data_IF_192757481651
#
_entry.id   IF_192757481651
#
_cell.length_a   1.000
_cell.length_b   1.000
_cell.length_c   1.000
_cell.angle_alpha   90.00
_cell.angle_beta   90.00
_cell.angle_gamma   90.00
#
_symmetry.space_group_name_H-M   'P 1'
#
loop_
_entity.id
_entity.type
_entity.pdbx_description
1 polymer ?
#
# COMPACT_ATOMS: atom_id res chain seq x y z
N UNK A 1 -1.40 6.29 7.35
CA UNK A 1 -0.38 6.51 5.93
C UNK A 1 -1.10 6.50 4.60
N UNK A 2 -2.27 6.41 4.45
CA UNK A 2 -3.13 6.27 3.24
C UNK A 2 -4.13 7.37 3.16
N UNK A 3 -5.23 7.40 3.35
CA UNK A 3 -6.26 7.84 3.39
C UNK A 3 -6.38 9.50 3.97
N UNK A 4 -5.79 9.57 5.19
CA UNK A 4 -5.78 10.57 5.70
C UNK A 4 -4.61 11.62 5.01
N UNK A 5 -3.59 10.73 4.88
CA UNK A 5 -2.13 11.95 3.74
C UNK A 5 -2.80 12.22 2.27
N UNK A 6 -3.79 11.44 1.54
CA UNK A 6 -4.28 12.05 0.65
C UNK A 6 -5.52 13.21 0.97
N UNK A 7 -6.45 13.71 1.82
CA UNK A 7 -7.10 14.57 2.64
C UNK A 7 -5.76 15.52 2.63
N UNK A 8 -4.75 15.43 3.48
CA UNK A 8 -4.16 16.64 4.08
C UNK A 8 -3.51 17.40 2.50
N UNK A 9 -3.06 16.35 1.57
CA UNK A 9 -2.64 17.29 0.54
C UNK A 9 -3.82 17.33 -0.78
N UNK A 10 -5.09 17.18 -0.58
CA UNK A 10 -6.22 17.92 -1.31
C UNK A 10 -6.30 16.61 -2.41
N UNK A 11 -5.43 15.33 -2.07
CA UNK A 11 -6.07 14.47 -3.23
C UNK A 11 -7.03 13.16 -3.13
N UNK A 12 -7.78 13.61 -1.68
CA UNK A 12 -8.68 12.76 -1.31
C UNK A 12 -9.37 11.96 -2.79
N UNK A 13 -10.31 12.94 -3.26
CA UNK A 13 -11.03 12.77 -4.68
C UNK A 13 -10.42 11.69 -5.06
N UNK A 14 -9.07 11.22 -5.44
CA UNK A 14 -8.25 11.04 -6.68
C UNK A 14 -7.66 9.52 -5.97
N UNK A 15 -7.31 9.68 -4.47
CA UNK A 15 -6.36 8.43 -4.54
C UNK A 15 -6.69 8.47 -2.85
N UNK A 16 -6.08 7.40 -1.93
CA UNK A 16 -5.66 7.13 -0.87
C UNK A 16 -6.99 5.72 -0.37
N UNK A 17 -7.46 5.61 -1.21
CA UNK A 17 -7.99 4.03 -0.94
C UNK A 17 -8.80 3.74 -2.41
N UNK A 18 -9.35 2.41 -2.09
CA UNK A 18 -9.79 1.55 -3.04
C UNK A 18 -11.38 2.04 -3.61
N UNK A 19 -11.97 2.71 -3.85
CA UNK A 19 -13.23 3.14 -3.94
C UNK A 19 -13.85 3.34 -5.47
N UNK A 20 -14.61 2.85 -5.89
CA UNK A 20 -14.98 2.98 -7.92
C UNK A 20 -14.63 4.38 -7.82
N UNK A 21 -13.53 4.74 -9.31
CA UNK A 21 -13.86 6.05 -9.42
C UNK A 21 -12.66 6.54 -8.56
N UNK A 22 -11.61 6.38 -8.34
CA UNK A 22 -10.62 6.52 -7.54
C UNK A 22 -9.23 5.91 -8.79
N UNK A 23 -8.02 6.26 -8.86
CA UNK A 23 -7.08 6.14 -9.29
C UNK A 23 -6.26 4.53 -8.63
N UNK A 24 -5.97 3.35 -9.46
CA UNK A 24 -5.68 2.21 -9.30
C UNK A 24 -4.37 2.70 -8.25
N UNK A 25 -4.19 3.10 -7.02
CA UNK A 25 -2.85 2.99 -6.48
C UNK A 25 -3.04 2.74 -4.92
N UNK A 26 -2.02 1.23 -5.34
CA UNK A 26 -2.22 0.26 -4.42
C UNK A 26 -0.48 -0.72 -4.41
N UNK A 27 -0.72 -1.06 -2.89
CA UNK A 27 0.11 -2.20 -2.73
C UNK A 27 0.01 -3.83 -2.86
N UNK A 28 0.36 -4.95 -3.12
CA UNK A 28 0.57 -6.10 -2.80
C UNK A 28 1.71 -6.76 -1.93
N UNK A 29 0.46 -7.00 -0.89
CA UNK A 29 1.40 -7.55 0.16
C UNK A 29 1.41 -8.85 0.05
N UNK A 30 2.70 -9.73 0.40
CA UNK A 30 3.36 -11.00 1.09
C UNK A 30 2.51 -11.18 2.48
N UNK A 31 1.17 -12.10 2.30
CA UNK A 31 0.61 -12.70 3.93
C UNK A 31 0.52 -13.89 3.92
N UNK A 32 1.66 -15.23 3.05
CA UNK A 32 1.57 -16.04 3.03
C UNK A 32 2.15 -16.61 4.41
N UNK A 33 2.75 -15.74 5.47
CA UNK A 33 2.74 -15.93 6.78
C UNK A 33 2.14 -15.38 8.01
N UNK A 34 1.21 -15.15 8.10
CA UNK A 34 0.48 -14.43 8.93
C UNK A 34 -1.32 -13.68 9.11
N UNK A 35 -1.54 -13.18 9.36
CA UNK A 35 -2.74 -12.55 9.47
C UNK A 35 -2.31 -11.24 9.24
N UNK A 36 -3.17 -10.52 8.09
CA UNK A 36 -3.06 -9.36 7.71
C UNK A 36 -2.83 -8.25 8.53
N UNK A 37 -3.57 -8.22 10.02
CA UNK A 37 -3.24 -7.75 11.44
C UNK A 37 -2.19 -7.46 11.65
N UNK A 38 -1.13 -9.10 11.76
CA UNK A 38 -0.25 -8.64 12.23
C UNK A 38 1.05 -8.38 11.22
N UNK A 39 0.57 -8.44 9.83
CA UNK A 39 1.55 -7.70 8.85
C UNK A 39 1.42 -6.23 8.80
N UNK A 40 0.75 -5.66 8.47
CA UNK A 40 0.60 -4.06 9.22
C UNK A 40 0.94 -3.65 10.66
N UNK A 41 0.84 -4.82 11.36
CA UNK A 41 1.76 -4.14 12.67
C UNK A 41 3.14 -4.36 12.66
N UNK A 42 3.26 -5.30 12.27
CA UNK A 42 4.91 -5.15 11.64
C UNK A 42 5.43 -4.43 10.76
N UNK A 43 4.77 -3.78 9.96
CA UNK A 43 5.17 -3.18 9.21
C UNK A 43 5.55 -1.64 9.77
N UNK A 44 4.44 -1.04 10.57
CA UNK A 44 4.17 -0.53 11.66
C UNK A 44 5.43 0.27 12.60
N UNK A 45 5.97 -1.19 13.28
CA UNK A 45 6.75 -1.32 13.79
C UNK A 45 8.43 -1.55 13.74
N UNK A 46 8.44 -1.87 12.90
CA UNK A 46 9.91 -2.50 12.22
C UNK A 46 9.98 -1.60 10.99
N UNK A 47 9.99 -1.13 10.47
CA UNK A 47 9.20 0.07 9.14
C UNK A 47 9.88 0.08 7.79
N UNK A 48 11.16 0.48 7.27
CA UNK A 48 11.30 0.20 5.49
C UNK A 48 12.30 -1.02 5.58
N UNK A 49 12.56 -1.53 6.68
CA UNK A 49 13.58 -2.75 7.17
C UNK A 49 11.99 -4.22 6.65
N UNK A 50 10.87 -4.01 7.27
CA UNK A 50 10.31 -5.39 7.14
C UNK A 50 9.40 -4.83 5.30
N UNK A 51 8.76 -3.96 5.28
CA UNK A 51 8.49 -2.74 4.42
C UNK A 51 8.73 -3.52 2.57
N UNK A 52 10.16 -3.35 2.84
CA UNK A 52 10.67 -3.76 1.44
C UNK A 52 10.81 -5.20 1.26
N UNK A 53 10.83 -6.34 2.61
CA UNK A 53 10.42 -7.62 2.26
C UNK A 53 9.01 -8.32 2.35
N UNK A 54 8.32 -7.20 2.55
CA UNK A 54 6.34 -8.01 2.37
C UNK A 54 6.17 -7.48 0.82
N UNK A 55 6.61 -6.19 0.34
CA UNK A 55 6.17 -5.63 -0.77
C UNK A 55 6.34 -6.32 -1.83
N UNK A 56 5.44 -7.59 -2.62
CA UNK A 56 5.41 -7.81 -3.86
C UNK A 56 5.34 -7.27 -5.05
N UNK A 57 4.70 -6.16 -5.48
CA UNK A 57 4.30 -5.65 -6.38
C UNK A 57 3.43 -4.06 -5.92
N UNK A 58 3.93 -3.25 -6.86
CA UNK A 58 3.69 -1.51 -6.54
C UNK A 58 2.71 -1.13 -7.96
N UNK A 59 1.16 -0.71 -7.95
CA UNK A 59 0.52 -0.10 -8.76
C UNK A 59 0.24 1.35 -8.85
N UNK A 60 0.82 1.99 -9.75
CA UNK A 60 0.61 4.05 -9.64
C UNK A 60 -0.83 4.23 -11.08
N UNK A 61 -1.71 4.66 -10.32
CA UNK A 61 -2.40 4.96 -12.02
C UNK A 61 -2.74 3.58 -12.55
N UNK A 62 -3.01 2.19 -11.78
CA UNK A 62 -3.27 1.19 -12.87
C UNK A 62 -1.99 0.36 -13.50
N UNK A 63 -0.94 1.43 -13.56
CA UNK A 63 0.29 0.82 -14.07
C UNK A 63 1.16 -0.08 -12.83
N UNK A 64 1.60 -1.17 -13.17
CA UNK A 64 2.92 -1.87 -12.44
C UNK A 64 3.99 -1.08 -12.43
N UNK A 65 4.66 -0.76 -11.50
CA UNK A 65 5.92 0.12 -11.44
C UNK A 65 7.19 -0.40 -10.42
N UNK A 66 6.17 -1.89 -9.91
CA UNK A 66 7.82 -2.88 -9.32
C UNK A 66 6.94 -4.03 -8.94
N UNK A 67 7.59 -5.34 -9.39
CA UNK A 67 7.18 -6.47 -8.73
C UNK A 67 8.25 -7.21 -8.14
N UNK A 68 8.41 -7.15 -7.55
CA UNK A 68 9.58 -8.46 -6.52
C UNK A 68 10.01 -9.73 -7.71
N UNK A 69 10.95 -10.08 -7.96
CA UNK A 69 11.24 -11.01 -8.75
C UNK A 69 11.63 -12.44 -7.73
#
# INVERSE_FOLDING_TARGET
>A
ATLAGAGILGFSKETGNLKPGKYADFLVLDVEKGDPNEVLRQICDRGTNHYGEVVLKTFFKGQELYSKK
#
